data_IF_426991491373
#
_entry.id   IF_426991491373
#
_cell.length_a   1.000
_cell.length_b   1.000
_cell.length_c   1.000
_cell.angle_alpha   90.00
_cell.angle_beta   90.00
_cell.angle_gamma   90.00
#
_symmetry.space_group_name_H-M   'P 1'
#
loop_
_entity.id
_entity.type
_entity.pdbx_description
1 polymer ?
#
# COMPACT_ATOMS: atom_id res chain seq x y z
N UNK A 1 18.82 -1.08 1.92
CA UNK A 1 18.68 -1.78 3.48
C UNK A 1 18.52 -0.69 4.64
N UNK A 2 18.85 0.63 4.69
CA UNK A 2 18.67 1.48 5.29
C UNK A 2 17.23 1.74 5.06
N UNK A 3 16.21 1.74 4.24
CA UNK A 3 15.22 1.92 4.23
C UNK A 3 14.25 0.75 4.47
N UNK A 4 14.88 -0.53 4.64
CA UNK A 4 14.14 -1.60 5.01
C UNK A 4 14.37 -1.47 6.33
N UNK A 5 15.42 -1.01 7.20
CA UNK A 5 15.85 -0.35 8.66
C UNK A 5 14.26 0.23 9.00
N UNK A 6 14.46 1.48 8.39
CA UNK A 6 13.37 2.25 8.95
C UNK A 6 12.11 2.00 8.76
N UNK A 7 11.63 1.33 7.72
CA UNK A 7 10.49 0.56 7.32
C UNK A 7 10.08 -0.22 8.65
N UNK A 8 10.89 -1.06 9.05
CA UNK A 8 10.42 -1.84 10.07
C UNK A 8 10.80 -1.67 11.80
N UNK A 9 11.68 -0.61 11.98
CA UNK A 9 11.30 -0.20 13.11
C UNK A 9 10.46 0.97 13.56
N UNK A 10 9.94 1.94 12.56
CA UNK A 10 8.53 2.51 12.69
C UNK A 10 7.69 1.89 12.97
N UNK A 11 7.31 2.43 14.34
CA UNK A 11 5.40 1.77 14.90
C UNK A 11 4.32 2.32 14.60
N UNK A 12 4.44 3.85 14.19
CA UNK A 12 3.52 4.63 14.16
C UNK A 12 2.83 4.50 12.39
N UNK A 13 1.81 3.60 12.35
CA UNK A 13 1.34 3.71 11.03
C UNK A 13 1.12 4.70 9.91
N UNK A 14 0.47 5.93 10.41
CA UNK A 14 0.99 7.04 9.58
C UNK A 14 2.62 7.47 9.36
N UNK A 15 3.44 7.18 9.93
CA UNK A 15 4.78 7.35 9.73
C UNK A 15 5.61 6.29 8.61
N UNK A 16 4.76 4.92 9.08
CA UNK A 16 5.17 3.90 8.02
C UNK A 16 4.52 4.18 6.58
N UNK A 17 3.58 4.44 6.65
CA UNK A 17 2.60 4.95 5.12
C UNK A 17 3.60 5.77 4.44
N UNK A 18 4.03 7.05 5.49
CA UNK A 18 4.90 8.15 4.64
C UNK A 18 5.92 7.54 4.25
N UNK A 19 6.44 7.01 5.25
CA UNK A 19 8.10 6.27 4.84
C UNK A 19 7.98 5.94 2.95
N UNK A 20 6.38 4.64 3.06
CA UNK A 20 6.50 3.31 1.95
C UNK A 20 6.11 4.95 0.95
N UNK A 21 5.72 6.17 0.88
CA UNK A 21 5.54 7.37 0.17
C UNK A 21 6.59 7.89 -0.41
N UNK A 22 7.65 7.93 0.40
CA UNK A 22 8.96 8.55 -0.17
C UNK A 22 10.04 7.26 -0.77
N UNK A 23 9.59 6.16 -0.39
CA UNK A 23 10.28 5.00 -1.19
C UNK A 23 9.92 4.88 -2.25
N UNK A 24 8.57 4.90 -2.20
CA UNK A 24 8.12 4.63 -3.89
C UNK A 24 8.08 5.74 -4.87
N UNK A 25 8.55 6.93 -3.90
CA UNK A 25 8.62 8.33 -5.52
C UNK A 25 10.03 8.19 -5.27
N UNK A 26 11.17 7.83 -4.51
CA UNK A 26 12.70 8.01 -4.68
C UNK A 26 12.81 6.43 -5.33
N UNK A 27 12.82 5.55 -5.26
CA UNK A 27 13.09 4.48 -5.90
C UNK A 27 12.77 3.46 -6.84
N UNK A 28 11.43 4.21 -6.93
CA UNK A 28 10.43 3.79 -7.57
C UNK A 28 10.70 4.80 -9.35
N UNK A 29 10.47 5.81 -9.14
CA UNK A 29 10.13 7.16 -9.65
C UNK A 29 8.68 7.18 -10.29
N UNK A 30 8.05 6.84 -8.96
CA UNK A 30 6.25 7.11 -9.33
C UNK A 30 6.26 8.63 -8.84
N UNK A 31 5.00 9.27 -9.54
CA UNK A 31 4.36 10.52 -9.65
C UNK A 31 3.28 10.45 -9.05
N UNK A 32 2.46 9.53 -9.48
CA UNK A 32 0.75 9.77 -9.19
C UNK A 32 0.75 7.83 -8.51
N UNK A 33 0.46 7.99 -7.38
CA UNK A 33 0.12 5.99 -7.05
C UNK A 33 -0.61 6.59 -5.60
N UNK A 34 -1.33 5.20 -5.27
CA UNK A 34 -2.03 5.40 -4.10
C UNK A 34 -1.39 3.80 -3.83
N UNK A 35 -1.64 3.53 -1.88
CA UNK A 35 -1.38 2.68 -1.06
C UNK A 35 -3.20 2.67 -0.77
N UNK A 36 -3.33 1.53 -1.18
CA UNK A 36 -4.88 0.98 -0.56
C UNK A 36 -4.93 -0.40 0.35
N UNK A 37 -5.38 -0.03 1.65
CA UNK A 37 -5.80 -1.53 2.08
C UNK A 37 -6.92 -2.01 1.99
N UNK A 38 -7.43 -3.05 2.28
CA UNK A 38 -8.07 -4.17 1.95
C UNK A 38 -8.95 -4.14 3.58
N UNK A 39 -10.28 -3.88 3.60
CA UNK A 39 -11.24 -3.56 4.54
C UNK A 39 -11.83 -5.55 4.70
N UNK A 40 -11.27 -6.37 5.50
CA UNK A 40 -11.55 -7.84 5.42
C UNK A 40 -13.16 -7.68 5.64
N UNK A 41 -14.21 -6.97 6.07
CA UNK A 41 -15.22 -7.06 6.79
C UNK A 41 -16.35 -6.53 5.52
N UNK A 42 -15.83 -5.79 4.95
CA UNK A 42 -16.38 -4.98 3.70
C UNK A 42 -16.28 -5.55 2.50
N UNK A 43 -14.62 -6.39 2.45
CA UNK A 43 -14.33 -7.19 1.23
C UNK A 43 -13.67 -5.75 0.06
N UNK A 44 -13.49 -4.12 0.75
CA UNK A 44 -13.34 -3.36 -0.08
C UNK A 44 -12.06 -2.82 -0.05
N UNK A 45 -11.54 -2.13 -0.57
CA UNK A 45 -9.56 -1.59 -0.75
C UNK A 45 -10.46 -0.45 -0.57
N UNK A 46 -9.29 0.66 0.22
CA UNK A 46 -9.55 1.97 0.91
C UNK A 46 -8.31 2.90 0.21
N UNK A 47 -7.98 3.65 -0.29
CA UNK A 47 -7.07 4.34 -0.44
C UNK A 47 -6.58 4.94 0.76
N UNK A 48 -5.17 4.72 1.65
CA UNK A 48 -5.08 5.14 2.90
C UNK A 48 -4.10 6.19 2.39
N UNK A 49 -3.12 6.41 1.99
CA UNK A 49 -2.08 7.65 1.54
C UNK A 49 -1.92 7.31 -0.13
N UNK A 50 -2.06 8.48 -0.57
CA UNK A 50 -1.62 9.03 -2.21
C UNK A 50 -0.45 9.89 -2.22
N UNK A 51 -0.21 10.02 -3.63
CA UNK A 51 0.77 10.80 -4.12
C UNK A 51 0.29 11.42 -5.48
N UNK A 52 0.28 12.66 -5.62
CA UNK A 52 -0.17 13.21 -6.81
C UNK A 52 -1.86 13.10 -7.69
N UNK A 53 -2.58 12.67 -6.41
CA UNK A 53 -3.59 12.68 -6.06
C UNK A 53 -4.31 12.60 -5.31
N UNK A 54 -5.43 12.79 -4.78
CA UNK A 54 -6.16 12.94 -3.46
C UNK A 54 -6.71 11.98 -3.23
N UNK A 55 -7.04 11.68 -1.71
CA UNK A 55 -7.33 9.94 -1.64
C UNK A 55 -8.77 10.24 -1.80
N UNK A 56 -9.73 10.89 -2.12
CA UNK A 56 -10.89 10.87 -2.39
C UNK A 56 -11.04 10.85 -4.11
N UNK A 57 -10.36 10.83 -4.52
CA UNK A 57 -10.15 10.85 -6.38
C UNK A 57 -10.09 9.31 -6.38
N UNK A 58 -9.49 8.67 -5.82
CA UNK A 58 -9.83 6.62 -5.57
C UNK A 58 -10.65 6.38 -4.97
N UNK A 59 -11.77 5.89 -5.54
CA UNK A 59 -13.27 4.85 -5.22
C UNK A 59 -12.88 3.89 -4.29
N UNK A 60 -13.77 3.64 -3.26
CA UNK A 60 -13.81 2.30 -2.75
C UNK A 60 -13.95 1.23 -3.38
N UNK A 61 -13.12 0.40 -3.99
CA UNK A 61 -12.84 -0.92 -4.87
C UNK A 61 -12.92 -2.25 -4.34
N UNK A 62 -14.11 -3.08 -5.01
CA UNK A 62 -14.92 -4.21 -4.34
C UNK A 62 -13.62 -5.09 -5.15
N UNK A 63 -13.03 -6.06 -3.99
CA UNK A 63 -12.13 -7.19 -4.55
C UNK A 63 -12.70 -8.09 -5.30
N UNK A 64 -12.20 -8.45 -6.43
CA UNK A 64 -12.35 -8.77 -7.84
C UNK A 64 -12.86 -8.01 -8.79
N UNK A 65 -13.13 -6.79 -8.56
CA UNK A 65 -13.21 -5.73 -9.67
C UNK A 65 -12.62 -5.00 -10.14
N UNK A 66 -12.41 -5.23 -11.25
CA UNK A 66 -11.09 -4.65 -12.35
C UNK A 66 -10.10 -4.81 -12.26
N UNK A 67 -9.22 -3.74 -12.68
CA UNK A 67 -7.40 -4.55 -12.63
C UNK A 67 -7.13 -4.89 -10.89
N UNK A 68 -7.48 -3.52 -10.01
CA UNK A 68 -6.80 -3.52 -9.05
C UNK A 68 -7.51 -3.89 -7.76
N UNK A 69 -9.08 -4.71 -8.03
CA UNK A 69 -9.60 -5.44 -7.17
C UNK A 69 -9.59 -6.63 -7.79
N UNK A 70 -9.51 -6.91 -8.69
CA UNK A 70 -8.14 -8.35 -9.61
C UNK A 70 -7.10 -8.72 -8.89
N UNK A 71 -6.21 -8.07 -8.62
CA UNK A 71 -4.91 -8.24 -7.54
C UNK A 71 -4.93 -8.56 -6.37
N UNK A 72 -5.86 -7.65 -5.74
CA UNK A 72 -6.40 -8.02 -4.53
C UNK A 72 -6.77 -9.31 -4.39
N UNK A 73 -8.01 -10.03 -5.14
CA UNK A 73 -8.16 -11.33 -4.88
C UNK A 73 -7.31 -12.36 -5.44
N UNK A 74 -6.17 -12.60 -6.88
CA UNK A 74 -5.51 -13.35 -7.47
C UNK A 74 -4.11 -12.45 -6.25
N UNK A 75 -3.95 -12.10 -5.88
CA UNK A 75 -2.54 -11.94 -5.01
C UNK A 75 -1.52 -11.45 -5.67
N UNK A 76 -1.11 -11.54 -7.70
CA UNK A 76 -1.02 -11.54 -8.24
C UNK A 76 -0.14 -10.38 -9.23
N UNK A 77 1.38 -9.60 -9.04
CA UNK A 77 1.25 -8.28 -9.79
C UNK A 77 0.72 -8.28 -10.80
N UNK A 78 0.43 -6.88 -11.31
CA UNK A 78 0.18 -6.42 -12.12
C UNK A 78 0.99 -4.94 -13.04
N UNK A 79 1.23 -6.10 -14.54
CA UNK A 79 2.20 -4.53 -14.90
C UNK A 79 1.52 -4.57 -16.44
N UNK A 80 1.55 -3.19 -17.12
CA UNK A 80 1.37 -2.80 -18.26
C UNK A 80 1.77 -3.07 -19.07
N UNK A 81 1.22 -3.97 -20.10
CA UNK A 81 2.57 -4.71 -21.05
C UNK A 81 3.70 -3.41 -22.16
N UNK A 82 2.86 -2.37 -22.11
CA UNK A 82 3.54 -1.32 -22.89
C UNK A 82 2.83 0.34 -22.41
N UNK A 83 3.67 0.84 -21.91
CA UNK A 83 3.47 2.08 -20.99
C UNK A 83 2.87 3.54 -21.99
N UNK A 84 1.75 3.93 -21.94
CA UNK A 84 1.34 4.73 -23.37
C UNK A 84 1.62 6.22 -22.09
N UNK A 85 1.87 7.24 -23.13
CA UNK A 85 1.81 8.53 -22.83
C UNK A 85 0.39 9.00 -21.81
N UNK A 86 0.67 9.64 -20.66
CA UNK A 86 0.01 10.01 -19.75
C UNK A 86 -1.22 10.79 -20.17
N UNK A 87 -2.28 10.86 -20.09
CA UNK A 87 -3.48 11.36 -20.56
C UNK A 87 -4.45 11.98 -19.80
N UNK A 88 -4.96 11.63 -18.93
CA UNK A 88 -5.54 11.75 -17.98
C UNK A 88 -5.58 10.39 -16.70
N UNK A 89 -6.08 11.35 -15.33
CA UNK A 89 -6.10 9.78 -14.44
C UNK A 89 -7.48 9.76 -14.29
N UNK A 90 -7.18 7.81 -14.22
CA UNK A 90 -8.64 6.74 -14.21
C UNK A 90 -7.82 5.80 -13.33
N UNK A 91 -8.80 6.29 -11.90
CA UNK A 91 -8.00 5.22 -10.56
C UNK A 91 -8.04 4.05 -10.66
N UNK A 92 -9.47 3.48 -12.14
CA UNK A 92 -9.46 2.15 -12.31
C UNK A 92 -8.74 1.45 -13.04
N UNK A 93 -7.68 2.64 -13.66
CA UNK A 93 -6.57 1.80 -14.71
C UNK A 93 -5.21 1.94 -14.50
N UNK A 94 -4.36 1.50 -13.23
CA UNK A 94 -3.11 1.77 -12.97
C UNK A 94 -1.80 1.22 -13.97
N UNK A 95 -1.11 1.94 -14.31
CA UNK A 95 0.53 1.29 -14.99
C UNK A 95 0.74 -0.16 -14.31
N UNK A 96 1.01 0.03 -12.91
CA UNK A 96 1.34 -0.90 -12.05
C UNK A 96 0.41 -1.33 -10.87
N UNK A 97 0.02 -2.65 -10.24
CA UNK A 97 -0.34 -2.64 -9.18
C UNK A 97 0.33 -4.04 -8.50
N UNK A 98 0.65 -3.90 -7.76
CA UNK A 98 1.02 -4.70 -6.88
C UNK A 98 0.59 -5.15 -5.62
N UNK A 99 0.20 -6.59 -5.22
CA UNK A 99 -0.33 -6.67 -3.74
C UNK A 99 0.46 -6.34 -2.98
N UNK A 100 -0.31 -6.41 -1.15
CA UNK A 100 1.25 -6.12 -0.35
C UNK A 100 0.36 -7.26 0.26
N UNK A 101 1.41 -8.13 0.73
CA UNK A 101 0.68 -9.95 0.95
C UNK A 101 1.60 -10.37 2.35
N UNK A 102 1.10 -10.36 3.82
CA UNK A 102 1.64 -11.31 4.48
C UNK A 102 1.75 -13.09 4.43
N UNK A 103 2.48 -13.45 3.86
CA UNK A 103 2.49 -15.03 3.64
C UNK A 103 1.42 -15.18 2.18
N UNK A 104 0.66 -15.57 2.00
CA UNK A 104 -0.44 -15.56 0.85
C UNK A 104 -1.70 -14.58 1.05
N UNK A 105 -1.59 -14.19 2.57
CA UNK A 105 -3.08 -13.35 2.76
C UNK A 105 -2.69 -11.53 1.89
N UNK A 106 -3.44 -11.34 0.84
CA UNK A 106 -3.15 -10.07 0.53
C UNK A 106 -3.86 -8.62 1.94
N UNK A 107 -3.14 -8.01 2.18
CA UNK A 107 -3.61 -6.95 3.18
C UNK A 107 -3.78 -5.90 2.45
N UNK A 108 -3.75 -5.37 1.22
CA UNK A 108 -3.74 -4.31 0.00
C UNK A 108 -3.09 -4.48 -0.97
N UNK A 109 -2.88 -3.20 -1.76
CA UNK A 109 -2.15 -3.02 -3.05
C UNK A 109 -1.13 -1.62 -3.10
N UNK A 110 -0.52 -1.17 -3.89
CA UNK A 110 0.19 -0.16 -4.52
C UNK A 110 -0.30 -0.26 -5.94
N UNK A 111 -1.05 0.93 -5.93
CA UNK A 111 -1.60 1.03 -7.62
C UNK A 111 -0.95 2.39 -8.05
N UNK A 112 0.14 2.12 -8.98
CA UNK A 112 0.95 3.04 -9.96
C UNK A 112 0.29 4.10 -11.39
N UNK A 113 0.04 5.23 -10.85
CA UNK A 113 -0.35 5.62 -12.67
C UNK A 113 0.33 6.16 -13.61
N UNK A 114 1.15 6.78 -12.82
CA UNK A 114 2.25 8.06 -13.50
C UNK A 114 4.04 7.99 -13.14
N UNK A 115 4.69 7.84 -13.75
CA UNK A 115 5.95 7.57 -13.81
C UNK A 115 6.71 8.83 -13.46
N UNK A 116 7.70 9.13 -12.79
CA UNK A 116 8.39 10.75 -12.87
C UNK A 116 8.86 10.99 -14.29
N UNK A 117 10.06 9.82 -14.81
CA UNK A 117 10.16 9.72 -16.34
C UNK A 117 9.28 8.71 -17.33
N UNK A 118 8.87 9.22 -18.07
CA UNK A 118 8.09 8.11 -19.18
C UNK A 118 9.65 7.04 -19.24
N UNK A 119 8.77 5.63 -19.51
CA UNK A 119 9.59 4.82 -20.79
C UNK A 119 8.66 3.71 -21.25
N UNK A 120 9.05 2.95 -22.20
CA UNK A 120 8.04 2.63 -23.24
C UNK A 120 7.46 1.20 -22.35
N UNK A 121 8.14 0.49 -21.48
CA UNK A 121 8.19 -0.78 -20.89
C UNK A 121 8.42 -0.66 -19.65
N UNK A 122 8.48 -1.87 -18.83
CA UNK A 122 8.88 -2.12 -17.56
C UNK A 122 9.84 -3.11 -17.61
N UNK A 123 10.85 -3.14 -17.20
CA UNK A 123 12.35 -4.21 -17.55
C UNK A 123 11.92 -5.61 -16.19
N UNK A 124 12.80 -6.53 -16.17
CA UNK A 124 13.15 -7.64 -15.02
C UNK A 124 13.58 -6.56 -13.72
N UNK A 125 14.20 -5.82 -13.73
CA UNK A 125 14.57 -5.33 -12.50
C UNK A 125 13.11 -4.48 -12.03
N UNK A 126 12.79 -4.03 -12.64
CA UNK A 126 11.36 -3.17 -12.30
C UNK A 126 10.72 -4.19 -11.82
N UNK A 127 10.08 -5.71 -11.59
CA UNK A 127 9.48 -6.19 -11.54
C UNK A 127 9.90 -6.73 -10.04
N UNK A 128 11.51 -6.88 -9.74
CA UNK A 128 12.20 -7.28 -8.92
C UNK A 128 12.07 -5.91 -7.63
N UNK A 129 12.26 -5.11 -8.28
CA UNK A 129 12.33 -4.05 -7.19
C UNK A 129 11.07 -3.65 -6.95
N UNK A 130 9.87 -3.70 -7.38
CA UNK A 130 8.27 -3.51 -7.32
C UNK A 130 8.47 -4.68 -6.28
N UNK A 131 8.30 -5.99 -6.50
CA UNK A 131 8.13 -7.33 -5.71
C UNK A 131 8.66 -7.16 -4.19
N UNK A 132 10.19 -6.84 -4.34
CA UNK A 132 10.25 -6.28 -2.66
C UNK A 132 10.46 -5.59 -2.16
N UNK A 133 10.09 -3.87 -2.67
CA UNK A 133 9.42 -3.02 -2.13
C UNK A 133 7.91 -3.47 -1.44
N UNK A 134 6.54 -3.98 -1.85
CA UNK A 134 5.72 -4.30 -1.84
C UNK A 134 6.25 -5.23 -0.35
N UNK A 135 6.85 -6.67 -0.13
CA UNK A 135 6.99 -7.63 0.72
C UNK A 135 7.52 -6.26 1.92
N UNK A 136 8.52 -5.73 1.89
CA UNK A 136 8.77 -4.92 2.73
C UNK A 136 7.64 -3.97 3.39
N UNK A 137 7.12 -3.44 2.78
CA UNK A 137 6.09 -2.41 2.91
C UNK A 137 4.35 -3.30 3.61
N UNK A 138 4.23 -4.67 3.23
CA UNK A 138 3.25 -5.18 3.38
C UNK A 138 3.41 -5.75 4.84
N UNK A 139 4.96 -5.90 4.90
CA UNK A 139 4.94 -6.46 6.71
C UNK A 139 5.39 -5.15 7.61
N UNK A 140 6.07 -4.31 6.95
CA UNK A 140 5.81 -2.95 7.57
C UNK A 140 4.12 -2.73 8.36
N UNK A 141 3.29 -2.11 7.58
CA UNK A 141 1.92 -2.06 7.85
C UNK A 141 1.42 -2.72 8.50
N UNK A 142 1.48 -4.26 8.32
CA UNK A 142 0.53 -5.05 9.30
C UNK A 142 1.28 -5.19 10.66
N UNK A 143 2.92 -4.97 11.09
CA UNK A 143 3.77 -4.85 12.16
C UNK A 143 2.63 -3.83 12.99
N UNK A 144 2.88 -2.21 12.30
CA UNK A 144 2.22 -1.17 12.57
C UNK A 144 0.91 -0.93 13.08
N UNK A 145 0.38 -1.84 12.41
CA UNK A 145 -1.04 -1.92 12.46
C UNK A 145 -1.22 -2.55 14.15
N UNK A 146 -0.65 -4.19 14.16
CA UNK A 146 -0.39 -4.86 15.27
C UNK A 146 -0.48 -4.21 16.21
N UNK A 147 0.61 -3.30 16.31
CA UNK A 147 1.40 -2.46 17.51
C UNK A 147 0.04 -1.67 18.15
N UNK A 148 -0.27 -0.96 16.77
CA UNK A 148 -1.38 0.02 17.27
C UNK A 148 -2.46 -0.59 18.37
N UNK A 149 -3.08 -1.68 18.09
CA UNK A 149 -4.01 -2.55 18.30
C UNK A 149 -3.54 -2.85 19.91
N UNK A 150 -2.32 -3.73 19.73
CA UNK A 150 -2.00 -3.95 21.14
C UNK A 150 -1.90 -2.70 22.22
N UNK A 151 -1.55 -1.57 21.63
CA UNK A 151 -1.40 -0.40 22.75
C UNK A 151 -2.69 0.16 22.98
N UNK A 152 -3.51 0.01 21.90
CA UNK A 152 -5.14 0.51 22.70
C UNK A 152 -5.90 -0.35 23.22
N UNK A 153 -5.46 -1.91 23.30
CA UNK A 153 -6.05 -2.61 23.98
C UNK A 153 -5.25 -2.60 25.72
N UNK A 154 -4.23 -2.45 25.73
CA UNK A 154 -3.50 -1.97 27.18
C UNK A 154 -4.14 -0.64 27.79
N UNK A 155 -3.75 0.23 26.38
CA UNK A 155 -4.61 1.27 27.56
C UNK A 155 -6.32 1.01 27.73
N UNK A 156 -6.97 0.25 27.24
CA UNK A 156 -8.42 0.34 27.57
C UNK A 156 -8.41 -0.57 29.07
N UNK A 157 -6.98 -1.63 29.25
CA UNK A 157 -7.41 -2.36 30.07
C UNK A 157 -6.61 -1.79 31.63
N UNK A 158 -5.51 -0.62 31.57
CA UNK A 158 -5.68 0.03 32.58
C UNK A 158 -6.23 0.93 33.00
N UNK A 159 -6.92 1.82 31.68
CA UNK A 159 -8.11 2.26 32.38
C UNK A 159 -9.41 2.02 33.01
N UNK A 160 -9.37 0.49 32.82
CA UNK A 160 -10.23 -0.41 33.54
C UNK A 160 -10.08 -0.29 34.88
N UNK A 161 -9.03 -1.16 35.09
CA UNK A 161 -7.32 -1.18 36.49
C UNK A 161 -7.97 -0.16 37.39
N UNK A 162 -7.51 1.12 36.61
CA UNK A 162 -7.85 2.57 37.03
C UNK A 162 -9.15 2.24 37.43
N UNK A 163 -9.98 2.66 37.47
CA UNK A 163 -11.12 2.53 38.14
C UNK A 163 -11.85 1.72 38.97
N UNK A 164 -11.21 0.30 39.04
CA UNK A 164 -11.27 -0.76 39.79
C UNK A 164 -10.45 -0.18 41.45
N UNK A 165 -9.27 0.61 41.19
CA UNK A 165 -8.49 0.76 42.17
C UNK A 165 -8.95 2.08 42.62
N UNK A 166 -10.06 2.95 42.59
CA UNK A 166 -10.17 3.91 43.06
C UNK A 166 -11.34 4.29 44.09
#
# INVERSE_FOLDING_TARGET
YVASFQLHSTLDFKEVLQIILEIVINLIGAETFGVLLLDEKTNELTAVATEGVDREEIPLIKIGTGIIGGVAKSGENFFVEEIKPFDKFDPQIPIVCIPLKIKEHVIGVIAIYKLLQQKPKFTELDYELFTLLAGHAATAIFSSKLYSESERKLSTIQGFINLLTK
#
